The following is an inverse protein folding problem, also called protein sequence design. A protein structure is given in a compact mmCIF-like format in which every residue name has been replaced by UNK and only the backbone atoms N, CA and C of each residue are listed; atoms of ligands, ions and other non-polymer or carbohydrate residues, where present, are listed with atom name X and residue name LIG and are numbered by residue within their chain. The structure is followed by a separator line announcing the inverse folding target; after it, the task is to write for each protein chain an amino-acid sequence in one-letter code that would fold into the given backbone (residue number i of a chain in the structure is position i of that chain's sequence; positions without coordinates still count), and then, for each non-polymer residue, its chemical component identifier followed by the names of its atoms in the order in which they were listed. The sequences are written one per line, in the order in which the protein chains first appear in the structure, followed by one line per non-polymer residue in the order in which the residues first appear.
data_IF_721842236267
#
_entry.id   IF_721842236267
#
_cell.length_a   1.000
_cell.length_b   1.000
_cell.length_c   1.000
_cell.angle_alpha   90.00
_cell.angle_beta   90.00
_cell.angle_gamma   90.00
#
_symmetry.space_group_name_H-M   'P 1'
#
loop_
_entity.id
_entity.type
_entity.pdbx_description
1 polymer ?
#
# COMPACT_ATOMS: atom_id res chain seq x y z
N UNK A 1 -12.92 -19.98 15.15
CA UNK A 1 -12.46 -20.54 13.92
C UNK A 1 -11.72 -19.17 12.55
N UNK A 2 -10.90 -19.43 12.25
CA UNK A 2 -9.91 -18.61 11.49
C UNK A 2 -10.80 -18.65 10.26
N UNK A 3 -10.92 -17.57 9.71
CA UNK A 3 -11.51 -18.02 7.87
C UNK A 3 -10.84 -17.08 6.94
N UNK A 4 -10.41 -17.71 5.84
CA UNK A 4 -9.28 -16.81 4.93
C UNK A 4 -10.15 -16.82 3.47
N UNK A 5 -10.11 -15.78 3.19
CA UNK A 5 -10.46 -14.90 2.08
C UNK A 5 -9.19 -14.20 1.20
N UNK A 6 -9.18 -14.49 -0.40
CA UNK A 6 -8.38 -13.68 -0.55
C UNK A 6 -9.16 -12.32 -1.62
N UNK A 7 -8.01 -11.37 -1.61
CA UNK A 7 -8.36 -9.87 -1.84
C UNK A 7 -7.67 -9.48 -3.83
N UNK A 8 -8.16 -9.54 -4.93
CA UNK A 8 -6.91 -9.50 -6.21
C UNK A 8 -6.56 -8.23 -6.05
N UNK A 9 -5.18 -7.82 -6.21
CA UNK A 9 -4.03 -7.10 -5.66
C UNK A 9 -3.56 -6.58 -7.66
N UNK A 10 -2.41 -5.68 -7.56
CA UNK A 10 -1.68 -6.08 -8.53
C UNK A 10 -0.25 -6.93 -8.05
N UNK A 11 0.44 -7.33 -9.17
CA UNK A 11 1.25 -7.96 -8.60
C UNK A 11 3.10 -6.93 -7.37
N UNK A 12 2.96 -5.68 -8.05
CA UNK A 12 3.95 -5.23 -6.92
C UNK A 12 3.32 -5.22 -5.88
N UNK A 13 1.73 -4.39 -5.92
CA UNK A 13 1.43 -4.13 -4.23
C UNK A 13 1.15 -5.57 -3.64
N UNK A 14 0.94 -6.77 -4.10
CA UNK A 14 1.04 -8.01 -3.76
C UNK A 14 2.44 -8.61 -2.74
N UNK A 15 3.74 -7.77 -3.52
CA UNK A 15 4.85 -8.34 -3.35
C UNK A 15 5.50 -7.45 -1.86
N UNK A 16 4.94 -5.67 -2.04
CA UNK A 16 4.83 -5.04 -1.30
C UNK A 16 4.13 -5.29 0.51
N UNK A 17 2.94 -6.22 0.11
CA UNK A 17 2.09 -6.31 1.14
C UNK A 17 2.74 -7.70 2.13
N UNK A 18 3.14 -8.58 1.11
CA UNK A 18 3.85 -9.73 1.40
C UNK A 18 5.50 -9.29 2.52
N UNK A 19 5.99 -8.24 1.99
CA UNK A 19 7.40 -7.99 2.55
C UNK A 19 6.94 -7.68 4.31
N UNK A 20 5.40 -6.96 3.91
CA UNK A 20 5.52 -6.10 5.18
C UNK A 20 4.60 -7.08 6.22
N UNK A 21 3.76 -7.74 6.01
CA UNK A 21 3.12 -8.67 6.29
C UNK A 21 2.99 -10.08 7.15
N UNK A 22 3.63 -10.46 5.57
CA UNK A 22 3.77 -11.89 5.25
C UNK A 22 2.97 -12.45 4.23
N UNK A 23 3.09 -14.01 3.90
CA UNK A 23 2.40 -14.46 3.66
C UNK A 23 0.85 -14.95 3.71
N UNK A 24 0.81 -14.67 5.15
CA UNK A 24 -0.61 -15.73 6.22
C UNK A 24 -0.99 -14.10 6.79
N UNK A 25 -0.99 -12.98 6.17
CA UNK A 25 -1.85 -11.67 6.71
C UNK A 25 -2.62 -11.91 7.44
N UNK A 26 -2.61 -11.86 9.24
CA UNK A 26 -4.36 -11.94 10.06
C UNK A 26 -4.87 -10.18 10.08
N UNK A 27 -5.68 -10.18 9.48
CA UNK A 27 -6.46 -9.25 9.69
C UNK A 27 -6.39 -8.05 11.22
N UNK A 28 -5.59 -7.23 11.16
CA UNK A 28 -5.48 -6.24 12.57
C UNK A 28 -5.98 -5.51 12.40
N UNK A 29 -6.50 -4.35 13.29
CA UNK A 29 -6.77 -3.34 13.71
C UNK A 29 -5.46 -2.25 13.61
N UNK A 30 -4.52 -3.23 14.56
CA UNK A 30 -3.15 -1.99 14.76
C UNK A 30 -2.60 -1.57 13.47
N UNK A 31 -2.44 -2.07 12.82
CA UNK A 31 -1.88 -1.91 11.30
C UNK A 31 -2.83 -1.00 10.41
N UNK A 32 -2.30 0.06 9.42
CA UNK A 32 -3.14 0.33 8.35
C UNK A 32 -3.83 -0.29 7.54
N UNK A 33 -2.97 -1.11 7.27
CA UNK A 33 -3.83 -2.18 5.90
C UNK A 33 -4.98 -3.09 6.47
N UNK A 34 -4.79 -3.27 7.55
CA UNK A 34 -6.31 -4.03 8.00
C UNK A 34 -6.93 -3.08 8.62
N UNK A 35 -7.04 -1.44 9.04
CA UNK A 35 -8.03 -0.41 9.09
C UNK A 35 -8.56 -0.68 8.01
N UNK A 36 -7.85 -0.11 6.66
CA UNK A 36 -8.42 0.28 5.66
C UNK A 36 -9.34 -0.90 4.76
N UNK A 37 -8.90 -2.62 4.99
CA UNK A 37 -9.68 -3.83 4.93
C UNK A 37 -10.83 -3.31 5.79
N UNK A 38 -10.83 -3.60 6.57
CA UNK A 38 -12.07 -3.26 7.65
C UNK A 38 -13.04 -2.43 7.56
N UNK A 39 -12.59 -0.96 7.40
CA UNK A 39 -13.01 -0.35 6.80
C UNK A 39 -14.22 -0.43 5.47
N UNK A 40 -13.34 -1.12 4.47
CA UNK A 40 -14.00 -1.68 2.85
C UNK A 40 -15.05 -2.53 3.08
N UNK A 41 -14.78 -3.58 4.11
CA UNK A 41 -15.71 -4.64 4.12
C UNK A 41 -16.98 -4.36 4.75
N UNK A 42 -16.37 -3.49 5.57
CA UNK A 42 -17.91 -2.75 6.07
C UNK A 42 -19.15 -1.64 5.65
N UNK A 43 -18.51 -1.24 4.26
CA UNK A 43 -19.73 -0.47 3.48
C UNK A 43 -20.45 -1.52 2.72
N UNK A 44 -21.60 -0.57 3.30
CA UNK A 44 -22.92 -1.34 1.97
C UNK A 44 -22.62 -0.68 1.23
N UNK A 45 -22.47 -1.92 0.51
CA UNK A 45 -22.50 -2.59 -1.47
C UNK A 45 -23.29 -1.52 -2.02
N UNK A 46 -22.80 -1.01 -3.11
CA UNK A 46 -23.17 0.41 -3.39
C UNK A 46 -22.81 -0.11 -4.89
N UNK A 47 -24.13 -0.32 -5.96
CA UNK A 47 -23.99 -0.62 -7.42
C UNK A 47 -22.32 -1.28 -8.34
N UNK A 48 -23.32 -2.38 -8.50
CA UNK A 48 -21.76 -3.12 -9.46
C UNK A 48 -20.86 -2.85 -10.72
N UNK A 49 -20.74 -2.07 -10.86
CA UNK A 49 -21.09 -0.92 -12.25
C UNK A 49 -19.83 -0.65 -12.60
N UNK A 50 -18.08 -1.80 -12.29
CA UNK A 50 -17.00 -1.78 -11.97
C UNK A 50 -16.55 -2.84 -12.67
N UNK A 51 -16.98 -3.88 -13.53
CA UNK A 51 -16.79 -5.15 -14.01
C UNK A 51 -15.21 -5.43 -14.59
N UNK A 52 -15.14 -4.00 -15.23
CA UNK A 52 -13.79 -4.36 -16.47
C UNK A 52 -12.83 -3.94 -15.84
N UNK A 53 -12.20 -3.23 -14.66
CA UNK A 53 -11.06 -2.92 -14.22
C UNK A 53 -10.82 -3.79 -13.40
N UNK A 54 -11.27 -4.59 -13.41
CA UNK A 54 -10.64 -5.85 -11.86
C UNK A 54 -9.80 -6.78 -12.68
N UNK A 55 -9.77 -6.69 -13.81
CA UNK A 55 -8.61 -7.81 -14.82
C UNK A 55 -7.61 -7.33 -15.07
N UNK A 56 -7.20 -6.14 -14.39
CA UNK A 56 -5.36 -5.96 -14.55
C UNK A 56 -4.55 -6.24 -13.02
N UNK A 57 -6.19 -6.62 -12.06
CA UNK A 57 -5.78 -7.52 -11.04
C UNK A 57 -5.34 -9.32 -10.97
N UNK A 58 -4.25 -9.29 -11.42
CA UNK A 58 -3.87 -10.43 -11.99
C UNK A 58 -3.35 -11.40 -9.93
N UNK A 59 -2.89 -10.67 -9.64
CA UNK A 59 -2.46 -11.15 -8.40
C UNK A 59 -3.32 -11.42 -7.15
N UNK A 60 -3.44 -12.26 -6.24
CA UNK A 60 -4.07 -12.79 -4.56
C UNK A 60 -3.20 -12.63 -3.78
N UNK A 61 -3.44 -11.45 -2.80
CA UNK A 61 -3.55 -11.37 -1.49
C UNK A 61 -3.95 -12.45 -0.70
N UNK A 62 -3.31 -12.99 0.40
CA UNK A 62 -4.22 -14.06 1.65
C UNK A 62 -4.24 -12.95 2.79
N UNK A 63 -5.98 -13.37 3.12
CA UNK A 63 -6.32 -12.74 4.58
C UNK A 63 -6.65 -13.45 5.22
N UNK A 64 -6.35 -13.44 6.50
CA UNK A 64 -7.28 -14.19 7.41
C UNK A 64 -8.14 -13.94 8.75
N UNK A 65 -9.16 -14.22 8.99
CA UNK A 65 -9.76 -13.17 10.26
C UNK A 65 -10.05 -14.05 11.15
N UNK A 66 -9.98 -13.71 12.22
CA UNK A 66 -10.43 -14.70 13.86
C UNK A 66 -11.37 -14.06 14.10
N UNK A 67 -12.66 -14.88 13.96
CA UNK A 67 -13.94 -14.82 13.81
C UNK A 67 -14.44 -15.01 15.10
N UNK A 68 -15.37 -13.53 14.93
CA UNK A 68 -16.77 -13.15 15.84
C UNK A 68 -17.87 -12.99 14.46
N UNK A 69 -18.69 -14.14 15.11
CA UNK A 69 -19.96 -14.45 13.67
C UNK A 69 -20.12 -13.10 13.51
N UNK A 70 -20.42 -11.95 13.92
CA UNK A 70 -21.02 -10.63 13.22
C UNK A 70 -20.04 -10.24 12.20
N UNK A 71 -18.57 -10.58 12.25
CA UNK A 71 -17.56 -10.25 11.32
C UNK A 71 -17.98 -11.11 9.71
N UNK A 72 -18.29 -12.34 10.44
CA UNK A 72 -18.51 -12.99 9.32
C UNK A 72 -19.70 -13.26 8.60
N UNK A 73 -21.22 -12.43 8.75
CA UNK A 73 -22.27 -11.99 8.26
C UNK A 73 -21.67 -10.45 7.49
N UNK A 74 -20.71 -10.33 8.20
CA UNK A 74 -20.29 -8.47 7.08
C UNK A 74 -18.90 -9.05 6.10
N UNK A 75 -18.31 -9.66 6.10
CA UNK A 75 -17.45 -10.20 5.57
C UNK A 75 -17.88 -10.51 3.98
N UNK A 76 -18.82 -9.91 3.54
CA UNK A 76 -19.53 -10.15 1.81
C UNK A 76 -17.72 -9.36 1.26
N UNK A 77 -17.67 -10.20 0.00
CA UNK A 77 -17.24 -10.01 -1.13
C UNK A 77 -16.46 -8.31 -1.45
N UNK A 78 -15.68 -8.17 -1.12
CA UNK A 78 -15.35 -7.42 -1.59
C UNK A 78 -15.83 -6.71 -3.54
N UNK A 79 -16.51 -5.31 -3.86
CA UNK A 79 -16.97 -4.70 -4.67
C UNK A 79 -15.57 -4.76 -5.42
N UNK A 80 -15.54 -4.52 -7.11
CA UNK A 80 -14.79 -3.54 -7.79
C UNK A 80 -14.25 -2.54 -7.49
N UNK A 81 -15.05 -1.62 -6.92
CA UNK A 81 -14.45 -0.58 -6.62
C UNK A 81 -13.97 -0.35 -5.11
N UNK A 82 -14.02 -1.19 -4.04
CA UNK A 82 -13.43 -1.37 -2.76
C UNK A 82 -12.12 -2.07 -3.27
N UNK A 83 -11.40 -2.95 -4.13
CA UNK A 83 -10.35 -3.58 -4.49
C UNK A 83 -9.91 -2.81 -5.22
N UNK A 84 -10.16 -1.83 -5.89
CA UNK A 84 -9.35 -0.57 -7.02
C UNK A 84 -8.63 0.00 -5.43
N UNK A 85 -10.28 0.69 -4.59
CA UNK A 85 -9.38 2.01 -3.62
C UNK A 85 -8.76 1.08 -2.78
N UNK A 86 -8.76 0.10 -1.98
CA UNK A 86 -7.13 -0.57 -1.75
C UNK A 86 -6.24 -0.81 -2.31
N UNK A 87 -6.33 -1.23 -3.47
CA UNK A 87 -4.75 -0.89 -4.36
C UNK A 87 -4.17 0.19 -4.40
N UNK A 88 -5.17 1.41 -4.49
CA UNK A 88 -4.55 2.82 -4.81
C UNK A 88 -4.07 3.24 -3.38
N UNK A 89 -5.03 2.72 -2.42
CA UNK A 89 -4.08 2.92 -0.62
C UNK A 89 -3.05 2.42 -0.51
N UNK A 90 -2.82 0.88 -1.04
CA UNK A 90 -1.38 0.73 -0.61
C UNK A 90 -0.20 1.42 -1.83
N UNK A 91 -0.80 1.45 -3.49
CA UNK A 91 0.20 2.68 -4.10
C UNK A 91 0.53 3.59 -3.37
N UNK A 92 -0.30 4.23 -2.62
CA UNK A 92 0.26 5.44 -2.18
C UNK A 92 0.62 5.44 -1.14
N UNK A 93 0.62 4.38 -0.42
CA UNK A 93 2.07 3.83 0.58
C UNK A 93 3.44 3.73 0.23
N UNK A 94 3.04 3.11 -1.02
CA UNK A 94 4.76 3.20 -1.57
C UNK A 94 5.18 3.99 -2.24
N UNK A 95 4.21 4.56 -2.39
CA UNK A 95 4.78 6.10 -3.35
C UNK A 95 5.27 7.06 -2.59
N UNK A 96 4.73 6.95 -1.35
CA UNK A 96 5.13 7.95 -0.19
C UNK A 96 6.67 7.42 0.35
N UNK A 97 6.77 6.00 0.38
CA UNK A 97 8.29 5.58 1.05
C UNK A 97 8.88 5.59 0.07
N UNK A 98 8.67 5.52 -1.61
CA UNK A 98 9.61 5.53 -2.44
C UNK A 98 10.24 6.61 -2.45
N UNK A 99 9.20 8.09 -2.16
CA UNK A 99 9.81 9.47 -2.18
C UNK A 99 11.00 9.88 -0.76
N UNK A 100 10.35 9.16 0.03
CA UNK A 100 10.95 9.10 1.21
C UNK A 100 12.57 8.47 1.06
N UNK A 101 12.91 7.28 0.85
CA UNK A 101 13.62 6.27 0.50
C UNK A 101 14.85 7.14 -0.47
N UNK A 102 14.03 7.21 -1.37
CA UNK A 102 15.57 8.37 -2.28
C UNK A 102 15.74 9.49 -2.16
N UNK A 103 14.52 10.31 -1.51
CA UNK A 103 15.35 11.47 -0.83
C UNK A 103 16.29 11.14 0.13
N UNK A 104 16.15 10.19 1.18
CA UNK A 104 17.32 10.20 2.46
C UNK A 104 18.29 9.52 1.72
N UNK A 105 18.45 8.91 0.52
CA UNK A 105 20.14 8.34 -0.32
C UNK A 105 20.40 9.49 -0.92
N UNK A 106 19.78 10.37 -1.32
CA UNK A 106 20.46 11.75 -2.11
C UNK A 106 21.11 12.10 -1.12
N UNK A 107 20.63 12.58 0.37
CA UNK A 107 21.26 13.14 1.59
C UNK A 107 22.88 12.66 1.07
N UNK A 108 22.62 11.08 1.41
CA UNK A 108 24.16 10.49 1.57
C UNK A 108 24.41 10.47 -0.17
N UNK A 109 24.56 11.51 -1.02
CA UNK A 109 24.84 11.73 -1.85
C UNK A 109 24.67 10.33 -3.15
N UNK A 110 24.05 9.42 -3.06
CA UNK A 110 24.07 8.35 -3.51
C UNK A 110 23.34 8.96 -4.89
N UNK A 111 23.72 8.49 -6.07
CA UNK A 111 22.64 8.68 -7.53
C UNK A 111 21.20 8.49 -7.62
N UNK A 112 20.52 9.16 -8.41
CA UNK A 112 18.89 8.58 -8.14
C UNK A 112 18.52 7.53 -9.01
N UNK A 113 19.21 7.37 -9.71
CA UNK A 113 19.75 5.59 -10.34
C UNK A 113 19.97 4.66 -9.64
N UNK A 114 21.01 5.17 -8.86
CA UNK A 114 21.22 3.86 -7.38
C UNK A 114 20.30 3.71 -6.56
N UNK A 115 19.69 4.83 -6.32
CA UNK A 115 18.40 5.12 -5.17
C UNK A 115 17.26 4.22 -5.83
N UNK A 116 16.90 4.72 -6.72
CA UNK A 116 15.97 4.09 -7.18
C UNK A 116 15.92 2.22 -7.81
N UNK A 117 16.88 2.16 -8.22
CA UNK A 117 17.33 0.66 -8.52
C UNK A 117 17.77 -0.24 -6.95
N UNK A 118 17.88 0.25 -5.96
CA UNK A 118 17.90 0.15 -4.76
C UNK A 118 16.50 -0.50 -4.18
N UNK A 119 15.57 0.68 -4.48
CA UNK A 119 14.26 0.74 -3.88
C UNK A 119 13.31 -0.84 -4.32
N UNK A 120 13.53 -0.85 -5.85
CA UNK A 120 13.64 -1.79 -6.27
C UNK A 120 13.59 -3.42 -5.86
N UNK A 121 15.25 -3.09 -5.69
CA UNK A 121 16.01 -4.82 -5.18
C UNK A 121 15.51 -4.86 -3.50
N UNK A 122 15.09 -3.97 -2.90
CA UNK A 122 14.87 -4.08 -1.48
C UNK A 122 13.11 -4.92 -1.79
N UNK A 123 12.26 -4.88 -2.76
CA UNK A 123 11.20 -5.49 -3.02
C UNK A 123 10.59 -6.34 -3.92
N UNK A 124 12.17 -6.68 -4.39
CA UNK A 124 12.10 -7.34 -5.62
C UNK A 124 11.05 -7.08 -6.88
N UNK A 125 10.68 -5.77 -7.02
CA UNK A 125 10.22 -5.34 -7.94
C UNK A 125 10.60 -5.73 -9.53
N UNK A 126 10.36 -6.51 -9.94
CA UNK A 126 10.72 -6.74 -11.50
C UNK A 126 9.73 -5.56 -12.28
N UNK A 127 10.50 -5.46 -13.77
CA UNK A 127 10.13 -4.43 -15.05
C UNK A 127 8.79 -4.66 -15.55
N UNK A 128 8.49 -5.96 -15.20
CA UNK A 128 6.64 -6.29 -15.53
C UNK A 128 5.45 -5.65 -14.39
N UNK A 129 6.31 -5.50 -13.31
CA UNK A 129 5.88 -4.96 -12.03
C UNK A 129 5.74 -3.66 -12.20
N UNK A 130 6.98 -3.02 -12.31
CA UNK A 130 7.15 -1.46 -11.93
C UNK A 130 8.71 -0.99 -12.47
N UNK A 131 8.48 -0.63 -13.74
CA UNK A 131 9.59 -0.38 -14.25
C UNK A 131 10.63 0.89 -13.99
N UNK A 132 11.68 1.09 -14.23
CA UNK A 132 12.31 2.09 -13.43
C UNK A 132 12.35 3.36 -14.04
N UNK A 133 11.48 2.95 -15.54
CA UNK A 133 11.19 4.80 -16.15
C UNK A 133 10.23 5.55 -15.46
N UNK A 134 9.02 4.31 -15.08
CA UNK A 134 7.73 4.30 -14.21
C UNK A 134 8.18 5.60 -12.99
N UNK A 135 9.27 4.72 -12.32
CA UNK A 135 9.48 5.64 -10.94
C UNK A 135 10.38 6.56 -11.21
N UNK A 136 11.27 6.89 -11.97
CA UNK A 136 12.06 8.11 -12.69
C UNK A 136 11.09 9.16 -13.16
N UNK A 137 10.14 8.98 -13.72
CA UNK A 137 9.06 9.89 -14.13
C UNK A 137 8.30 10.34 -12.66
N UNK A 138 8.28 9.01 -11.54
CA UNK A 138 7.01 9.62 -10.32
C UNK A 138 7.88 10.79 -9.46
N UNK A 139 9.04 10.03 -9.51
CA UNK A 139 10.42 11.07 -8.91
C UNK A 139 10.61 12.16 -9.48
N UNK A 140 10.43 12.74 -10.59
CA UNK A 140 10.85 14.00 -11.46
C UNK A 140 9.15 14.06 -11.07
N UNK A 141 8.36 14.04 -11.23
CA UNK A 141 6.78 14.78 -10.66
C UNK A 141 6.87 15.36 -9.32
N UNK A 142 7.05 14.35 -8.49
CA UNK A 142 7.68 14.57 -7.22
C UNK A 142 9.09 15.89 -7.11
N UNK A 143 9.76 15.83 -7.54
CA UNK A 143 10.44 16.74 -7.00
C UNK A 143 10.37 18.15 -8.05
N UNK A 144 9.38 18.39 -8.92
CA UNK A 144 8.95 19.72 -9.51
C UNK A 144 7.87 20.40 -8.87
N UNK A 145 7.88 21.10 -8.26
CA UNK A 145 7.23 21.63 -7.65
C UNK A 145 5.94 22.33 -8.74
N UNK A 146 5.00 21.81 -9.63
CA UNK A 146 3.84 22.03 -10.41
C UNK A 146 3.48 23.23 -9.52
N UNK A 147 3.72 24.73 -10.29
CA UNK A 147 2.83 25.63 -9.94
C UNK A 147 1.20 25.89 -9.04
N UNK A 148 1.00 24.63 -9.92
CA UNK A 148 -0.72 24.07 -9.24
C UNK A 148 -0.85 23.47 -8.24
N UNK A 149 0.64 23.22 -7.16
CA UNK A 149 0.42 22.51 -5.83
C UNK A 149 0.43 23.40 -4.82
N UNK A 150 0.79 24.29 -5.42
CA UNK A 150 1.10 25.98 -4.48
C UNK A 150 -0.34 26.47 -4.14
N UNK A 151 -0.80 26.58 -4.91
CA UNK A 151 -2.33 26.62 -4.72
C UNK A 151 -3.29 26.29 -4.02
N UNK A 152 -3.10 24.32 -4.32
CA UNK A 152 -3.55 23.52 -3.08
C UNK A 152 -2.94 22.97 -1.91
N UNK A 153 -2.58 23.69 -1.34
CA UNK A 153 -1.89 22.95 0.46
C UNK A 153 -2.69 21.52 0.38
N UNK A 154 -2.04 20.96 0.56
CA UNK A 154 -2.59 19.55 1.24
C UNK A 154 -3.63 19.85 2.18
N UNK A 155 -4.99 19.53 2.10
CA UNK A 155 -6.29 19.52 3.07
C UNK A 155 -6.02 18.09 3.25
N UNK A 156 -4.98 18.05 4.30
CA UNK A 156 -5.08 16.88 5.34
C UNK A 156 -6.81 16.35 5.12
N UNK A 157 -7.59 15.25 5.34
CA UNK A 157 -8.31 15.10 5.42
C UNK A 157 -8.77 15.15 7.12
N UNK A 158 -8.82 16.23 7.35
CA UNK A 158 -8.92 16.62 9.35
C UNK A 158 -9.93 15.58 9.61
N UNK A 159 -8.93 14.51 10.34
CA UNK A 159 -9.46 13.54 11.42
C UNK A 159 -8.08 13.66 12.98
N UNK A 160 -8.74 14.64 13.85
CA UNK A 160 -7.95 14.59 14.87
C UNK A 160 -7.57 13.52 15.46
N UNK A 161 -6.55 13.04 15.40
CA UNK A 161 -6.31 11.75 16.02
C UNK A 161 -4.65 12.13 16.69
N UNK A 162 -5.00 12.01 18.34
CA UNK A 162 -4.06 12.21 19.13
C UNK A 162 -2.46 11.27 18.46
N UNK A 163 -1.12 12.54 18.74
CA UNK A 163 -0.05 11.99 18.39
C UNK A 163 -0.03 11.15 19.38
N UNK A 164 -0.18 9.73 19.25
CA UNK A 164 0.32 8.06 20.28
C UNK A 164 2.00 8.47 19.26
N UNK A 165 2.81 8.66 20.20
CA UNK A 165 4.38 8.10 19.95
C UNK A 165 4.63 7.28 19.23
N UNK A 166 4.89 6.91 17.95
CA UNK A 166 5.34 6.24 17.10
C UNK A 166 6.56 4.91 17.65
N UNK A 167 6.68 4.14 18.34
CA UNK A 167 7.91 3.89 18.81
C UNK A 167 8.37 3.15 17.77
N UNK A 168 10.11 3.21 18.25
CA UNK A 168 11.04 2.89 17.59
C UNK A 168 11.00 1.72 16.70
N UNK A 169 11.32 1.22 15.25
CA UNK A 169 11.41 0.31 14.61
C UNK A 169 13.24 -0.71 15.14
N UNK A 170 12.98 -1.70 15.41
CA UNK A 170 13.92 -2.38 16.30
C UNK A 170 14.97 -2.46 15.01
N UNK A 171 15.81 -2.07 15.29
CA UNK A 171 17.06 -2.19 14.23
C UNK A 171 17.90 -3.59 13.99
N UNK A 172 17.43 -4.23 12.80
CA UNK A 172 17.85 -5.58 12.63
C UNK A 172 19.42 -5.92 12.90
N UNK A 173 20.13 -5.89 13.62
CA UNK A 173 21.52 -6.01 13.89
C UNK A 173 22.07 -6.87 12.84
N UNK A 174 23.12 -6.37 12.16
CA UNK A 174 23.20 -7.39 11.13
C UNK A 174 24.62 -7.89 11.56
N UNK A 175 24.62 -9.71 12.08
CA UNK A 175 25.71 -10.19 12.24
C UNK A 175 26.59 -9.98 11.69
N UNK A 176 28.21 -10.29 11.92
CA UNK A 176 29.37 -10.04 11.75
C UNK A 176 29.98 -10.92 11.03
#
# INVERSE_FOLDING_TARGET
MLHTFTVPVKPHVRKYLEFHLGQGYKLSQLDPFGRELKTLLGQKKKNKWFDGFTRCYTANFGVSVEGNMILQKRLKGLTAKEIIDFNNFVEGIIKWEFFGFVSNRCLVNMSHYSSIQAFREQYDFQDEDMSYDTLKKAWQRYKSPTKKQASSAPQHPGNSINLVSVCPLPMRAMAA
#
